data_IF_524224936554
#
_entry.id   IF_524224936554
#
_cell.length_a   1.000
_cell.length_b   1.000
_cell.length_c   1.000
_cell.angle_alpha   90.00
_cell.angle_beta   90.00
_cell.angle_gamma   90.00
#
_symmetry.space_group_name_H-M   'P 1'
#
loop_
_entity.id
_entity.type
_entity.pdbx_description
1 polymer ?
#
# COMPACT_ATOMS: atom_id res chain seq x y z
N UNK A 1 -21.96 40.77 21.23
CA UNK A 1 -21.78 38.31 20.85
C UNK A 1 -20.89 38.49 19.28
N UNK A 2 -19.48 37.94 19.85
CA UNK A 2 -18.54 37.93 19.14
C UNK A 2 -18.73 37.48 18.07
N UNK A 3 -18.24 38.22 17.14
CA UNK A 3 -17.92 37.46 15.43
C UNK A 3 -16.40 36.65 15.32
N UNK A 4 -15.92 36.36 16.27
CA UNK A 4 -15.07 35.75 16.64
C UNK A 4 -15.72 34.07 16.56
N UNK A 5 -16.97 33.80 17.49
CA UNK A 5 -17.84 32.40 17.96
C UNK A 5 -18.75 32.29 16.62
N UNK A 6 -18.86 33.02 15.79
CA UNK A 6 -19.83 32.84 14.70
C UNK A 6 -18.70 32.19 13.66
N UNK A 7 -17.60 32.78 13.10
CA UNK A 7 -16.26 32.05 12.71
C UNK A 7 -16.02 30.45 13.25
N UNK A 8 -15.92 30.23 14.24
CA UNK A 8 -15.83 28.55 15.00
C UNK A 8 -16.94 28.62 14.68
N UNK A 9 -18.03 28.43 15.18
CA UNK A 9 -19.03 27.35 14.84
C UNK A 9 -19.27 27.36 13.04
N UNK A 10 -19.00 27.97 12.51
CA UNK A 10 -19.05 27.80 10.81
C UNK A 10 -18.25 26.48 10.48
N UNK A 11 -16.83 26.75 11.13
CA UNK A 11 -15.77 26.11 10.80
C UNK A 11 -16.24 24.73 10.95
N UNK A 12 -16.68 24.64 12.54
CA UNK A 12 -16.93 23.75 13.22
C UNK A 12 -18.05 22.50 12.52
N UNK A 13 -18.81 23.50 11.99
CA UNK A 13 -20.14 22.65 10.95
C UNK A 13 -19.63 22.25 10.09
N UNK A 14 -18.67 22.96 9.11
CA UNK A 14 -18.27 22.78 7.88
C UNK A 14 -17.42 21.07 8.31
N UNK A 15 -16.17 21.24 9.22
CA UNK A 15 -15.91 20.20 9.78
C UNK A 15 -16.49 18.81 9.68
N UNK A 16 -17.68 18.83 10.40
CA UNK A 16 -18.82 18.60 10.45
C UNK A 16 -19.17 17.32 9.63
N UNK A 17 -19.45 18.28 8.45
CA UNK A 17 -19.78 18.22 7.48
C UNK A 17 -19.14 17.05 6.46
N UNK A 18 -17.74 17.46 6.08
CA UNK A 18 -16.51 16.81 5.40
C UNK A 18 -16.61 15.44 6.71
N UNK A 19 -16.69 15.11 7.36
CA UNK A 19 -16.42 14.09 8.34
C UNK A 19 -17.61 13.13 7.92
N UNK A 20 -18.74 13.57 8.06
CA UNK A 20 -19.95 13.21 7.30
C UNK A 20 -20.14 12.24 6.44
N UNK A 21 -19.37 13.35 5.08
CA UNK A 21 -19.18 12.61 3.87
C UNK A 21 -18.60 11.87 3.77
N UNK A 22 -17.38 11.92 3.91
CA UNK A 22 -16.36 10.44 4.71
C UNK A 22 -17.05 9.57 5.03
N UNK A 23 -17.64 9.84 6.37
CA UNK A 23 -18.11 8.14 6.90
C UNK A 23 -19.08 7.85 6.05
N UNK A 24 -19.81 8.58 4.74
CA UNK A 24 -21.27 7.95 4.47
C UNK A 24 -20.46 7.30 3.12
N UNK A 25 -19.36 7.97 2.49
CA UNK A 25 -18.40 7.44 1.49
C UNK A 25 -17.68 6.20 1.69
N UNK A 26 -17.30 5.91 3.13
CA UNK A 26 -16.25 4.65 3.97
C UNK A 26 -17.84 3.82 3.97
N UNK A 27 -19.21 4.06 4.33
CA UNK A 27 -19.55 3.07 4.67
C UNK A 27 -20.27 2.18 3.17
N UNK A 28 -20.64 3.20 2.41
CA UNK A 28 -21.03 2.56 1.23
C UNK A 28 -19.99 1.86 0.36
N UNK A 29 -18.34 2.53 0.41
CA UNK A 29 -17.33 1.48 -0.23
C UNK A 29 -17.81 0.36 0.65
N UNK A 30 -17.57 -0.12 1.92
CA UNK A 30 -17.67 -1.21 2.89
C UNK A 30 -18.92 -1.95 2.55
N UNK A 31 -20.06 -1.09 2.05
CA UNK A 31 -21.07 -1.99 1.82
C UNK A 31 -20.89 -3.00 0.31
N UNK A 32 -20.25 -1.96 -0.68
CA UNK A 32 -20.08 -2.77 -1.61
C UNK A 32 -19.07 -3.46 -1.66
N UNK A 33 -17.86 -3.43 -0.92
CA UNK A 33 -17.17 -4.47 -0.71
C UNK A 33 -18.17 -5.70 -0.06
N UNK A 34 -18.58 -5.95 0.99
CA UNK A 34 -19.18 -6.66 1.14
C UNK A 34 -20.36 -7.56 0.21
N UNK A 35 -20.74 -6.51 -0.48
CA UNK A 35 -21.87 -7.52 -1.27
C UNK A 35 -20.78 -7.71 -2.86
N UNK A 36 -19.94 -7.44 -3.17
CA UNK A 36 -18.85 -8.05 -4.21
C UNK A 36 -18.64 -9.26 -3.28
N UNK A 37 -17.89 -9.66 -2.20
CA UNK A 37 -17.45 -10.60 -1.16
C UNK A 37 -18.65 -12.12 -1.16
N UNK A 38 -19.49 -11.65 -1.15
CA UNK A 38 -21.11 -12.50 -1.51
C UNK A 38 -21.25 -12.40 -2.65
N UNK A 39 -21.28 -11.97 -3.77
CA UNK A 39 -21.19 -12.25 -4.75
C UNK A 39 -20.06 -13.38 -5.59
N UNK A 40 -18.95 -12.64 -5.35
CA UNK A 40 -17.62 -13.75 -5.41
C UNK A 40 -17.41 -15.41 -4.84
N UNK A 41 -18.18 -15.27 -3.41
CA UNK A 41 -18.42 -16.65 -2.98
C UNK A 41 -19.70 -17.56 -3.51
N UNK A 42 -20.73 -16.72 -4.16
CA UNK A 42 -21.48 -17.13 -4.71
C UNK A 42 -21.27 -17.60 -6.31
N UNK A 43 -20.27 -17.12 -7.08
CA UNK A 43 -19.84 -17.67 -8.36
C UNK A 43 -18.93 -18.32 -8.42
N UNK A 44 -18.36 -18.60 -7.48
CA UNK A 44 -17.06 -19.68 -6.82
C UNK A 44 -18.41 -21.00 -6.87
N UNK A 45 -19.41 -21.21 -5.60
CA UNK A 45 -20.10 -22.21 -5.31
C UNK A 45 -20.88 -22.42 -6.40
N UNK A 46 -21.61 -22.05 -7.49
CA UNK A 46 -21.84 -21.58 -8.51
C UNK A 46 -20.91 -22.76 -9.93
N UNK A 47 -19.53 -22.06 -9.28
CA UNK A 47 -18.62 -22.40 -10.31
C UNK A 47 -18.30 -24.20 -9.93
N UNK A 48 -17.99 -24.37 -8.65
CA UNK A 48 -17.75 -25.74 -8.00
C UNK A 48 -18.98 -26.55 -7.82
N UNK A 49 -20.48 -25.91 -8.21
CA UNK A 49 -21.51 -26.93 -8.69
C UNK A 49 -22.00 -27.59 -10.17
N UNK A 50 -21.46 -26.72 -10.70
CA UNK A 50 -21.24 -26.72 -12.47
C UNK A 50 -20.49 -27.83 -12.79
N UNK A 51 -18.94 -27.70 -12.35
CA UNK A 51 -17.87 -28.97 -12.41
C UNK A 51 -17.95 -29.98 -12.59
N UNK A 52 -19.28 -30.80 -11.21
CA UNK A 52 -19.82 -31.89 -11.04
C UNK A 52 -20.64 -32.28 -11.59
N UNK A 53 -21.64 -31.63 -12.52
CA UNK A 53 -22.62 -31.97 -12.97
C UNK A 53 -22.93 -31.52 -14.56
N UNK A 54 -21.79 -31.22 -15.41
CA UNK A 54 -21.92 -30.60 -16.61
C UNK A 54 -20.64 -31.25 -17.81
N UNK A 55 -19.93 -32.02 -16.85
CA UNK A 55 -18.83 -32.56 -17.90
C UNK A 55 -18.85 -33.91 -18.37
N UNK A 56 -20.47 -34.51 -18.48
CA UNK A 56 -20.66 -35.58 -19.21
C UNK A 56 -21.87 -34.94 -20.38
N UNK A 57 -22.34 -33.77 -20.35
CA UNK A 57 -23.16 -33.16 -21.47
C UNK A 57 -22.60 -32.17 -22.19
N UNK A 58 -20.86 -31.87 -21.58
CA UNK A 58 -19.92 -31.06 -23.07
C UNK A 58 -19.43 -31.94 -23.81
N UNK A 59 -19.59 -33.40 -23.74
CA UNK A 59 -18.66 -34.27 -24.63
C UNK A 59 -19.78 -34.01 -26.03
N UNK A 60 -20.61 -33.76 -25.78
CA UNK A 60 -21.86 -34.12 -27.03
C UNK A 60 -21.53 -32.42 -28.00
N UNK A 61 -21.00 -31.33 -27.65
CA UNK A 61 -20.74 -30.04 -28.32
C UNK A 61 -19.11 -30.13 -28.30
N UNK A 62 -18.70 -30.42 -29.66
CA UNK A 62 -17.00 -30.23 -30.04
C UNK A 62 -16.26 -28.55 -29.38
N UNK A 63 -16.88 -28.35 -28.30
CA UNK A 63 -15.73 -27.74 -27.59
C UNK A 63 -15.02 -28.32 -26.97
N UNK A 64 -14.09 -27.99 -26.68
CA UNK A 64 -12.69 -28.51 -25.83
C UNK A 64 -12.94 -28.10 -24.21
N UNK A 65 -13.54 -29.32 -23.98
CA UNK A 65 -14.01 -28.87 -22.01
C UNK A 65 -12.69 -28.28 -20.90
N UNK A 66 -11.42 -28.87 -21.60
CA UNK A 66 -10.19 -28.19 -21.24
C UNK A 66 -10.07 -26.76 -21.29
N UNK A 67 -10.42 -26.25 -22.62
CA UNK A 67 -9.86 -25.01 -22.72
C UNK A 67 -11.24 -24.41 -22.52
N UNK A 68 -12.21 -24.44 -22.21
CA UNK A 68 -13.37 -23.74 -21.71
C UNK A 68 -12.63 -23.74 -19.89
N UNK A 69 -12.34 -25.30 -19.01
CA UNK A 69 -12.10 -24.61 -17.97
C UNK A 69 -11.02 -24.03 -17.67
N UNK A 70 -9.65 -24.05 -18.43
CA UNK A 70 -8.93 -22.73 -18.73
C UNK A 70 -9.26 -20.92 -18.19
N UNK A 71 -10.17 -21.12 -19.20
CA UNK A 71 -10.60 -20.07 -19.52
C UNK A 71 -11.33 -19.74 -18.15
N UNK A 72 -12.00 -20.28 -18.04
CA UNK A 72 -12.77 -20.10 -16.74
C UNK A 72 -11.79 -20.18 -15.54
N UNK A 73 -11.28 -20.55 -15.02
CA UNK A 73 -10.10 -20.35 -14.19
C UNK A 73 -8.85 -19.59 -14.04
N UNK A 74 -8.42 -18.60 -15.03
CA UNK A 74 -8.48 -17.63 -15.60
C UNK A 74 -9.21 -16.29 -15.11
N UNK A 75 -10.43 -16.41 -15.38
CA UNK A 75 -11.48 -15.46 -15.01
C UNK A 75 -11.38 -15.27 -13.61
N UNK A 76 -11.38 -16.71 -12.92
CA UNK A 76 -11.92 -16.96 -11.24
C UNK A 76 -10.10 -16.70 -10.63
N UNK A 77 -9.11 -16.57 -11.28
CA UNK A 77 -8.06 -15.84 -10.91
C UNK A 77 -7.94 -14.90 -10.78
N UNK A 78 -7.96 -13.83 -11.98
CA UNK A 78 -8.34 -12.35 -12.08
C UNK A 78 -9.20 -11.83 -11.03
N UNK A 79 -10.63 -12.47 -10.58
CA UNK A 79 -11.65 -11.93 -9.72
C UNK A 79 -10.78 -11.87 -8.17
N UNK A 80 -10.16 -13.34 -7.75
CA UNK A 80 -9.40 -13.30 -6.63
C UNK A 80 -8.37 -12.08 -6.07
N UNK A 81 -7.95 -11.91 -7.61
CA UNK A 81 -6.32 -11.09 -7.36
C UNK A 81 -7.30 -9.43 -7.30
N UNK A 82 -8.36 -9.35 -7.69
CA UNK A 82 -8.84 -8.35 -7.66
C UNK A 82 -9.38 -7.71 -6.07
N UNK A 83 -10.33 -9.04 -5.97
CA UNK A 83 -10.69 -9.18 -4.45
C UNK A 83 -9.76 -8.47 -3.12
N UNK A 84 -8.59 -9.33 -3.05
CA UNK A 84 -7.22 -9.17 -2.67
C UNK A 84 -6.44 -7.89 -2.65
N UNK A 85 -7.12 -7.10 -3.94
CA UNK A 85 -5.82 -6.06 -4.26
C UNK A 85 -6.97 -5.05 -3.31
N UNK A 86 -8.60 -4.96 -3.17
CA UNK A 86 -9.33 -4.24 -2.64
C UNK A 86 -9.61 -4.39 -1.43
N UNK A 87 -9.18 -5.50 -0.47
CA UNK A 87 -9.10 -6.03 0.85
C UNK A 87 -7.56 -5.22 1.26
N UNK A 88 -6.70 -4.89 0.74
CA UNK A 88 -5.33 -4.05 0.75
C UNK A 88 -5.50 -2.91 0.67
N UNK A 89 -6.14 -1.98 -0.17
CA UNK A 89 -6.86 -0.74 -0.32
C UNK A 89 -7.45 -0.47 0.95
N UNK A 90 -8.63 -0.96 1.67
CA UNK A 90 -9.67 -1.16 2.68
C UNK A 90 -8.51 -0.58 3.70
N UNK A 91 -7.40 -2.05 3.98
CA UNK A 91 -6.87 -1.65 5.05
C UNK A 91 -5.63 -0.30 5.10
N UNK A 92 -5.30 -0.06 3.79
CA UNK A 92 -4.62 1.38 3.69
C UNK A 92 -5.12 2.53 3.82
N UNK A 93 -6.57 2.63 3.39
CA UNK A 93 -7.45 3.62 3.75
C UNK A 93 -7.77 3.34 5.41
N UNK A 94 -8.29 2.42 5.87
CA UNK A 94 -8.31 2.42 7.62
C UNK A 94 -7.14 3.05 8.30
N UNK A 95 -5.93 2.41 7.63
CA UNK A 95 -4.76 3.07 8.44
C UNK A 95 -4.92 4.52 8.08
N UNK A 96 -4.87 5.05 7.18
CA UNK A 96 -4.48 6.62 6.81
C UNK A 96 -5.59 7.61 7.37
N UNK A 97 -7.37 7.10 7.53
CA UNK A 97 -8.10 7.60 8.35
C UNK A 97 -8.43 7.97 9.14
N UNK A 98 -8.30 6.89 9.97
CA UNK A 98 -8.36 6.60 11.31
C UNK A 98 -6.68 6.25 12.08
N UNK A 99 -6.07 5.42 11.79
CA UNK A 99 -4.65 5.35 12.80
C UNK A 99 -3.87 6.77 12.16
N UNK A 100 -3.73 7.41 11.67
CA UNK A 100 -2.67 8.20 10.91
C UNK A 100 -3.16 9.77 11.63
N UNK A 101 -4.41 9.88 12.20
CA UNK A 101 -4.93 10.68 13.06
C UNK A 101 -4.16 10.93 14.42
N UNK A 102 -3.48 10.09 14.72
CA UNK A 102 -2.76 9.82 16.08
C UNK A 102 -1.69 10.13 15.78
N UNK A 103 -0.77 11.12 17.11
CA UNK A 103 0.09 11.66 17.04
C UNK A 103 1.70 10.62 16.59
N UNK A 104 1.21 9.74 17.19
CA UNK A 104 2.44 8.49 17.06
C UNK A 104 1.48 7.06 17.05
N UNK A 105 1.59 6.34 16.07
CA UNK A 105 1.16 4.84 15.86
C UNK A 105 2.79 4.14 16.19
N UNK A 106 2.06 2.84 16.68
CA UNK A 106 3.12 1.45 16.77
C UNK A 106 3.77 1.24 15.23
N UNK A 107 4.83 0.96 15.51
CA UNK A 107 5.78 0.83 14.33
C UNK A 107 5.46 -0.28 13.61
N UNK A 108 4.61 -1.43 14.16
CA UNK A 108 3.68 -2.20 13.53
C UNK A 108 2.86 -1.85 12.79
N UNK A 109 2.16 -0.96 12.93
CA UNK A 109 1.10 -0.21 12.63
C UNK A 109 1.47 0.20 11.35
N UNK A 110 2.74 0.56 10.92
CA UNK A 110 3.19 1.60 9.89
C UNK A 110 3.86 0.46 8.88
N UNK A 111 4.45 -0.86 9.59
CA UNK A 111 5.17 -1.44 9.26
C UNK A 111 3.90 -2.50 8.16
N UNK A 112 2.62 -2.58 8.76
CA UNK A 112 1.69 -3.17 8.08
C UNK A 112 0.96 -2.46 6.47
N UNK A 113 1.02 -1.33 7.52
CA UNK A 113 0.52 -0.01 6.37
C UNK A 113 1.70 -0.11 5.26
N UNK A 114 3.18 -0.40 4.89
CA UNK A 114 3.66 -0.34 4.09
C UNK A 114 3.78 -1.49 3.34
N UNK A 115 3.58 -2.69 4.17
CA UNK A 115 3.09 -3.87 3.22
C UNK A 115 2.01 -4.12 2.51
N UNK A 116 1.08 -3.36 2.49
CA UNK A 116 -0.34 -3.46 1.80
C UNK A 116 -0.21 -2.15 1.08
N UNK A 117 0.86 -0.95 1.22
CA UNK A 117 0.99 -0.43 -0.05
C UNK A 117 1.28 -1.07 -1.01
N UNK A 118 2.68 -1.62 -0.93
CA UNK A 118 3.62 -2.30 -1.62
C UNK A 118 2.79 -3.50 -2.38
N UNK A 119 1.90 -3.98 -1.88
CA UNK A 119 0.92 -5.18 -2.45
C UNK A 119 0.41 -4.48 -3.53
N UNK A 120 -0.35 -3.48 -3.54
CA UNK A 120 -1.55 -2.63 -3.98
C UNK A 120 -0.66 -2.34 -5.09
N UNK A 121 0.84 -1.91 -4.90
CA UNK A 121 1.71 -1.52 -6.24
C UNK A 121 1.72 -2.57 -6.89
N UNK A 122 2.08 -3.34 -6.24
CA UNK A 122 2.65 -4.96 -6.98
C UNK A 122 1.54 -5.19 -8.10
N UNK A 123 0.19 -4.99 -7.87
CA UNK A 123 -0.42 -5.45 -8.88
C UNK A 123 -0.60 -4.52 -10.40
N UNK A 124 0.20 -3.37 -10.10
CA UNK A 124 0.27 -2.46 -11.43
C UNK A 124 1.55 -3.26 -12.35
N UNK A 125 2.31 -4.13 -11.97
CA UNK A 125 3.82 -4.59 -12.27
C UNK A 125 2.97 -6.05 -13.32
N UNK A 126 4.31 -6.11 -14.42
CA UNK A 126 4.27 -7.55 -15.15
C UNK A 126 4.57 -8.87 -13.95
N UNK A 127 4.06 -9.68 -14.03
CA UNK A 127 3.92 -11.05 -13.46
C UNK A 127 5.50 -11.79 -13.24
N UNK A 128 6.05 -10.98 -14.52
CA UNK A 128 7.70 -11.13 -14.93
C UNK A 128 9.17 -10.01 -14.80
N UNK A 129 8.42 -9.05 -13.91
CA UNK A 129 9.20 -7.99 -13.10
C UNK A 129 9.78 -8.14 -11.76
N UNK A 130 10.76 -8.28 -11.94
CA UNK A 130 11.54 -8.42 -10.62
C UNK A 130 11.21 -7.27 -9.59
N UNK A 131 10.54 -8.07 -9.06
CA UNK A 131 10.52 -7.01 -7.21
C UNK A 131 10.79 -8.09 -6.36
N UNK A 132 11.58 -7.26 -5.46
CA UNK A 132 12.16 -8.40 -4.52
C UNK A 132 11.57 -7.24 -2.62
N UNK A 133 10.77 -8.18 -2.13
CA UNK A 133 10.57 -7.59 -0.93
C UNK A 133 11.20 -8.58 0.00
N UNK A 134 11.90 -7.85 1.30
CA UNK A 134 11.90 -8.25 2.61
C UNK A 134 11.51 -7.75 3.39
N UNK A 135 10.78 -7.80 4.88
CA UNK A 135 10.29 -7.57 5.95
C UNK A 135 11.17 -8.74 6.99
N UNK A 136 12.14 -7.70 8.15
CA UNK A 136 13.37 -8.22 8.91
C UNK A 136 12.64 -7.61 10.55
N UNK A 137 11.79 -8.03 11.11
CA UNK A 137 11.52 -7.91 12.57
C UNK A 137 11.14 -8.59 13.17
N UNK A 138 12.16 -8.27 14.34
CA UNK A 138 12.32 -8.93 15.41
C UNK A 138 10.66 -8.88 16.31
N UNK A 139 9.64 -9.64 16.18
CA UNK A 139 8.19 -9.46 17.05
C UNK A 139 8.43 -9.74 18.26
N UNK A 140 9.52 -10.94 18.50
CA UNK A 140 9.51 -11.08 19.98
C UNK A 140 10.16 -10.84 20.85
N UNK A 141 11.21 -10.30 20.58
CA UNK A 141 12.08 -9.17 21.50
C UNK A 141 12.19 -8.09 21.52
N UNK A 142 11.32 -6.87 20.85
CA UNK A 142 11.20 -6.00 20.74
C UNK A 142 9.88 -5.02 21.26
N UNK A 143 10.09 -5.18 22.35
CA UNK A 143 8.64 -4.68 22.76
C UNK A 143 8.42 -3.42 22.39
N UNK A 144 9.17 -2.53 21.62
CA UNK A 144 8.68 -1.06 21.11
C UNK A 144 7.56 -0.88 19.80
N UNK A 145 8.07 -2.62 19.25
CA UNK A 145 7.25 -3.01 17.93
C UNK A 145 5.82 -2.37 17.98
N UNK A 146 4.76 -3.03 19.67
CA UNK A 146 3.50 -2.61 19.66
C UNK A 146 3.25 -1.10 20.38
N UNK A 147 4.50 -0.31 20.83
CA UNK A 147 4.13 0.89 21.59
C UNK A 147 4.34 1.99 20.46
N UNK A 148 2.84 2.66 20.62
CA UNK A 148 3.11 4.11 19.63
C UNK A 148 4.09 5.24 19.94
N UNK A 149 5.15 5.13 19.06
CA UNK A 149 6.25 5.83 19.08
C UNK A 149 6.69 6.11 17.64
N UNK A 150 6.17 6.00 16.59
CA UNK A 150 6.75 6.50 15.25
C UNK A 150 5.67 7.30 14.63
N UNK A 151 5.99 8.30 14.27
CA UNK A 151 5.49 9.28 13.47
C UNK A 151 4.46 8.56 12.33
N UNK A 152 3.37 8.09 11.88
CA UNK A 152 2.53 7.78 10.69
C UNK A 152 3.09 8.11 9.53
N UNK A 153 2.80 7.39 8.61
CA UNK A 153 3.48 7.88 6.97
C UNK A 153 4.73 8.14 6.56
N UNK A 154 5.61 7.29 7.53
CA UNK A 154 6.82 7.66 6.70
C UNK A 154 7.62 6.71 5.78
N UNK A 155 6.85 5.81 5.53
CA UNK A 155 7.17 4.91 4.59
C UNK A 155 6.59 5.19 2.97
N UNK A 156 5.46 6.04 2.96
CA UNK A 156 4.80 6.61 1.97
C UNK A 156 5.80 6.64 0.47
N UNK A 157 6.38 8.18 0.95
CA UNK A 157 7.27 8.77 -0.18
C UNK A 157 8.43 7.87 -0.47
N UNK A 158 8.36 7.35 0.33
CA UNK A 158 10.18 6.06 -0.38
C UNK A 158 9.43 5.29 -1.24
N UNK A 159 8.59 4.67 -1.03
CA UNK A 159 8.04 3.15 -1.25
C UNK A 159 6.80 4.07 -3.04
N UNK A 160 6.22 5.42 -2.71
CA UNK A 160 5.58 5.24 -3.77
C UNK A 160 6.38 6.10 -5.36
N UNK A 161 7.94 6.76 -4.61
CA UNK A 161 9.13 6.84 -5.68
C UNK A 161 9.54 6.27 -5.85
N UNK A 162 9.65 5.03 -5.58
CA UNK A 162 9.98 3.75 -6.24
C UNK A 162 9.01 3.40 -7.23
N UNK A 163 7.62 2.68 -7.05
CA UNK A 163 7.41 2.65 -7.68
C UNK A 163 6.52 3.62 -9.56
N UNK A 164 6.92 4.71 -8.71
CA UNK A 164 6.70 5.96 -9.95
C UNK A 164 7.98 6.37 -10.51
N UNK A 165 8.96 5.97 -10.29
CA UNK A 165 10.25 5.83 -10.67
C UNK A 165 10.79 5.03 -11.52
N UNK A 166 10.50 3.66 -11.44
CA UNK A 166 11.02 2.44 -11.65
C UNK A 166 11.39 2.63 -13.09
N UNK A 167 12.46 1.86 -13.61
CA UNK A 167 12.19 1.35 -15.26
C UNK A 167 11.60 -0.02 -15.57
N UNK A 168 10.55 0.04 -15.96
CA UNK A 168 9.29 -1.02 -15.95
C UNK A 168 9.62 -1.84 -17.64
N UNK A 169 11.01 -1.36 -18.49
CA UNK A 169 11.14 -1.78 -19.82
C UNK A 169 12.53 -2.30 -19.90
N UNK A 170 13.24 -1.78 -18.99
CA UNK A 170 14.49 -2.34 -19.51
C UNK A 170 14.99 -3.99 -18.86
N UNK A 171 15.87 -4.84 -19.39
CA UNK A 171 15.96 -5.98 -18.89
C UNK A 171 16.36 -6.64 -17.47
N UNK A 172 17.14 -4.99 -17.29
CA UNK A 172 17.74 -5.24 -15.98
C UNK A 172 16.75 -4.52 -14.82
N UNK A 173 15.78 -4.45 -14.76
CA UNK A 173 14.76 -3.45 -14.08
C UNK A 173 14.46 -3.81 -12.98
N UNK A 174 14.34 -3.41 -12.08
CA UNK A 174 13.92 -4.02 -10.90
C UNK A 174 13.26 -2.98 -9.51
N UNK A 175 12.81 -3.28 -8.51
CA UNK A 175 12.12 -2.98 -7.36
C UNK A 175 12.76 -3.85 -6.24
N UNK A 176 13.73 -3.15 -5.17
CA UNK A 176 14.03 -3.87 -4.27
C UNK A 176 13.51 -2.68 -2.69
N UNK A 177 13.21 -3.47 -2.12
CA UNK A 177 12.23 -3.13 -0.74
C UNK A 177 12.70 -3.43 0.33
N UNK A 178 13.51 -3.40 1.60
CA UNK A 178 13.75 -4.05 2.80
C UNK A 178 13.59 -3.12 4.08
N UNK A 179 12.51 -3.69 4.79
CA UNK A 179 12.10 -2.76 5.67
C UNK A 179 13.04 -3.72 7.21
N UNK A 180 13.03 -2.95 7.94
CA UNK A 180 13.64 -3.56 9.43
C UNK A 180 13.19 -2.79 10.41
N UNK A 181 12.63 -4.18 11.62
CA UNK A 181 12.48 -3.24 13.10
C UNK A 181 12.99 -3.64 13.65
N UNK A 182 14.56 -3.60 14.26
CA UNK A 182 15.29 -4.25 15.55
C UNK A 182 15.74 -3.25 16.52
N UNK A 183 16.03 -3.75 17.62
CA UNK A 183 16.25 -2.75 18.80
C UNK A 183 15.79 -1.51 18.96
N UNK A 184 14.33 -1.49 18.31
CA UNK A 184 14.38 0.05 18.56
C UNK A 184 14.87 1.53 16.94
N UNK A 185 15.35 0.62 16.23
CA UNK A 185 15.54 0.89 14.91
C UNK A 185 14.71 0.62 13.88
N UNK A 186 13.80 1.56 13.66
CA UNK A 186 12.90 1.55 12.57
C UNK A 186 14.06 1.84 10.90
N UNK A 187 14.17 0.82 9.86
CA UNK A 187 14.84 1.05 9.06
C UNK A 187 14.47 0.74 7.53
N UNK A 188 13.78 1.70 6.51
CA UNK A 188 13.43 1.26 5.07
C UNK A 188 14.41 1.53 4.21
N UNK A 189 14.91 0.54 3.69
CA UNK A 189 15.67 0.67 2.39
C UNK A 189 14.91 0.38 1.05
N UNK A 190 15.12 1.41 -0.22
CA UNK A 190 14.16 1.20 -1.28
C UNK A 190 15.54 1.37 -2.10
N UNK A 191 14.92 0.74 -3.32
CA UNK A 191 16.17 0.71 -4.52
C UNK A 191 15.30 0.04 -5.77
N UNK A 192 15.56 1.11 -6.72
CA UNK A 192 15.03 0.85 -8.02
C UNK A 192 16.03 1.40 -9.03
N UNK A 193 15.80 0.89 -10.30
CA UNK A 193 16.66 0.92 -11.42
C UNK A 193 15.49 2.34 -12.44
N UNK A 194 16.66 3.56 -12.34
CA UNK A 194 15.80 4.17 -13.23
C UNK A 194 15.88 4.34 -14.93
N UNK A 195 15.16 4.84 -15.26
CA UNK A 195 14.74 4.76 -16.58
C UNK A 195 15.89 6.02 -17.17
N UNK A 196 16.77 6.01 -18.21
CA UNK A 196 17.38 6.39 -18.83
C UNK A 196 17.26 7.20 -20.43
N UNK A 197 15.60 6.98 -20.29
CA UNK A 197 14.73 7.96 -20.68
C UNK A 197 14.38 9.16 -20.20
N UNK A 198 14.87 10.34 -20.75
CA UNK A 198 14.65 11.40 -19.96
C UNK A 198 12.77 11.77 -19.60
N UNK A 199 12.39 11.88 -18.79
CA UNK A 199 10.58 11.69 -18.20
C UNK A 199 10.64 13.23 -19.56
N UNK A 200 9.33 13.38 -20.05
CA UNK A 200 8.95 13.94 -21.28
C UNK A 200 8.20 15.36 -20.26
N UNK A 201 8.17 14.88 -18.94
CA UNK A 201 7.67 16.05 -17.73
C UNK A 201 8.23 15.69 -16.59
N UNK A 202 9.12 17.19 -15.75
CA UNK A 202 9.07 16.97 -15.08
C UNK A 202 7.64 16.94 -14.37
N UNK A 203 7.46 16.03 -13.60
CA UNK A 203 6.30 15.94 -12.46
C UNK A 203 6.87 17.12 -11.47
N UNK A 204 6.35 17.95 -10.59
CA UNK A 204 6.35 18.34 -9.82
C UNK A 204 7.01 17.33 -8.23
N UNK A 205 7.32 16.61 -8.66
CA UNK A 205 7.85 15.24 -7.49
C UNK A 205 9.27 15.86 -6.40
N UNK A 206 9.21 17.35 -5.92
CA UNK A 206 10.03 17.57 -4.82
C UNK A 206 8.89 17.98 -3.56
N UNK A 207 7.77 17.86 -3.42
CA UNK A 207 6.95 18.07 -2.15
C UNK A 207 6.72 16.83 -1.46
N UNK A 208 5.88 15.59 -1.58
CA UNK A 208 6.83 14.94 -0.37
C UNK A 208 8.00 15.05 0.07
N UNK A 209 8.50 14.48 -0.58
CA UNK A 209 10.23 14.29 -0.29
C UNK A 209 10.56 15.34 0.75
N UNK A 210 10.01 17.26 0.62
CA UNK A 210 10.63 18.00 1.29
C UNK A 210 9.65 17.84 2.72
N UNK A 211 8.36 17.33 2.15
CA UNK A 211 7.66 17.56 3.49
C UNK A 211 8.24 15.95 4.81
N UNK A 212 8.36 15.13 3.82
CA UNK A 212 9.14 13.90 4.96
C UNK A 212 10.47 14.63 5.64
N UNK A 213 10.99 15.20 4.75
CA UNK A 213 12.39 15.58 5.60
C UNK A 213 12.47 16.87 6.89
N UNK A 214 11.57 17.30 6.51
CA UNK A 214 10.71 18.70 7.36
C UNK A 214 10.17 17.51 8.51
N UNK A 215 9.52 16.73 8.47
CA UNK A 215 8.82 15.91 9.45
C UNK A 215 9.76 14.85 10.05
N UNK A 216 10.99 14.76 9.70
CA UNK A 216 12.09 14.03 10.43
C UNK A 216 12.68 15.03 11.25
N UNK A 217 12.91 16.19 10.97
CA UNK A 217 13.68 17.02 11.63
C UNK A 217 12.97 17.41 13.13
N UNK A 218 11.47 17.60 12.38
CA UNK A 218 10.59 18.12 13.79
C UNK A 218 10.45 17.31 15.24
N UNK A 219 10.50 15.90 14.78
CA UNK A 219 10.20 14.70 15.42
C UNK A 219 11.31 13.73 15.74
N UNK A 220 11.98 13.71 14.93
CA UNK A 220 13.53 12.94 15.19
C UNK A 220 15.04 13.79 15.50
N UNK A 221 15.25 14.65 15.87
CA UNK A 221 16.27 15.62 15.60
C UNK A 221 17.51 14.80 16.27
N UNK A 222 18.14 14.71 15.45
CA UNK A 222 19.65 13.70 15.71
C UNK A 222 19.14 12.35 15.53
N UNK A 223 17.84 12.03 15.23
CA UNK A 223 17.86 10.04 15.90
C UNK A 223 17.33 10.15 14.56
N UNK A 224 17.62 10.69 13.46
CA UNK A 224 16.90 9.99 12.16
C UNK A 224 18.03 10.19 11.02
N UNK A 225 18.29 9.26 9.67
CA UNK A 225 19.13 9.39 9.25
C UNK A 225 18.51 9.10 7.14
N UNK A 226 18.25 9.69 6.31
CA UNK A 226 17.70 9.88 5.38
C UNK A 226 19.09 10.20 4.16
N UNK A 227 19.19 8.93 3.59
CA UNK A 227 20.30 8.75 2.60
C UNK A 227 19.75 8.61 0.97
N UNK A 228 19.54 9.51 0.34
CA UNK A 228 19.31 9.57 -1.66
C UNK A 228 20.80 9.57 -1.99
N UNK A 229 20.79 8.43 -2.83
CA UNK A 229 21.69 8.66 -4.23
C UNK A 229 21.42 7.49 -4.98
N UNK A 230 22.45 7.76 -6.34
CA UNK A 230 21.94 7.01 -7.49
C UNK A 230 23.55 7.10 -7.61
N UNK A 231 23.64 5.48 -8.25
CA UNK A 231 24.77 4.80 -8.75
C UNK A 231 23.73 3.51 -9.28
N UNK A 232 25.40 3.81 -11.03
CA UNK A 232 25.17 2.69 -12.16
C UNK A 232 23.74 2.77 -12.19
N UNK A 233 22.70 3.85 -12.81
CA UNK A 233 21.43 3.86 -13.24
C UNK A 233 20.47 3.40 -11.90
N UNK A 234 20.78 3.27 -10.51
CA UNK A 234 19.87 2.79 -9.45
C UNK A 234 20.00 3.75 -8.38
N UNK A 235 18.70 4.42 -8.38
CA UNK A 235 18.26 4.84 -6.91
C UNK A 235 18.36 4.26 -5.84
N UNK A 236 18.80 4.75 -4.38
CA UNK A 236 18.84 3.98 -3.33
C UNK A 236 17.87 4.88 -2.44
N UNK A 237 16.80 4.73 -1.62
CA UNK A 237 16.71 5.44 -0.80
C UNK A 237 17.04 5.07 0.52
N UNK A 238 17.52 4.98 1.50
CA UNK A 238 17.59 4.80 2.92
C UNK A 238 17.07 5.72 4.10
N UNK A 239 16.23 5.53 5.03
CA UNK A 239 15.72 5.81 6.03
C UNK A 239 15.82 4.86 7.15
N UNK A 240 16.27 5.64 8.02
CA UNK A 240 16.46 5.28 9.51
C UNK A 240 16.24 6.18 10.35
N UNK A 241 15.39 5.49 11.57
CA UNK A 241 14.76 6.19 12.31
C UNK A 241 14.86 5.27 14.05
N UNK A 242 15.99 5.97 14.65
CA UNK A 242 15.67 5.58 16.34
C UNK A 242 14.62 6.14 17.33
N UNK A 243 13.77 5.11 17.65
CA UNK A 243 13.35 5.65 18.41
C UNK A 243 12.83 5.83 19.65
N UNK A 244 14.12 5.51 20.21
CA UNK A 244 14.27 5.73 22.11
C UNK A 244 16.03 6.64 22.09
N UNK A 245 15.83 7.52 22.65
CA UNK A 245 16.88 7.97 23.07
C UNK A 245 18.18 7.34 23.70
N UNK A 246 19.11 7.51 23.26
CA UNK A 246 20.37 6.78 24.23
C UNK A 246 20.73 7.19 25.69
#
# INVERSE_FOLDING_TARGET
MNMTTEISNIIILLLLTIVAVILGLYLFLRQKYRKLEVENRQQKELFNRMDNQKIEHFHRAQLNPHLLKNSLNGILSHAYQTYYTMDKLAMVLDYVLYESEDELVSPKAEIEFARNLIEINKVKLSPLFDIRVKFDIDELNDSMLNTPSLVPLMSVDLIENAFKHADFHGPDSFIAIMLTFKNGLFELVVSNRISKRSPLQKSKSGIGSKTLEERLMLYYPGRHQLRRFVENDVYTANLQIRLYAD
#
